data_IF_484459663539
#
_entry.id   IF_484459663539
#
_cell.length_a   1.000
_cell.length_b   1.000
_cell.length_c   1.000
_cell.angle_alpha   90.00
_cell.angle_beta   90.00
_cell.angle_gamma   90.00
#
_symmetry.space_group_name_H-M   'P 1'
#
loop_
_entity.id
_entity.type
_entity.pdbx_description
1 polymer ?
#
# COMPACT_ATOMS: atom_id res chain seq x y z
N UNK A 1 45.54 -35.06 -4.47
CA UNK A 1 46.11 -33.93 -4.35
C UNK A 1 44.86 -32.95 -4.74
N UNK A 2 44.26 -32.88 -6.42
CA UNK A 2 43.13 -32.36 -6.75
C UNK A 2 41.74 -32.51 -6.29
N UNK A 3 41.81 -33.97 -5.56
CA UNK A 3 40.33 -34.00 -5.16
C UNK A 3 39.83 -33.16 -3.75
N UNK A 4 41.21 -33.24 -3.02
CA UNK A 4 41.39 -32.54 -1.66
C UNK A 4 40.92 -31.00 -1.87
N UNK A 5 41.66 -30.84 -3.69
CA UNK A 5 41.84 -29.19 -3.46
C UNK A 5 40.54 -28.69 -3.79
N UNK A 6 39.29 -29.31 -4.75
CA UNK A 6 37.69 -29.69 -4.90
C UNK A 6 37.14 -29.77 -3.79
N UNK A 7 37.17 -30.06 -2.81
CA UNK A 7 36.47 -30.36 -1.56
C UNK A 7 36.59 -29.22 -0.72
N UNK A 8 37.69 -28.94 -0.62
CA UNK A 8 37.87 -27.69 0.08
C UNK A 8 37.39 -26.48 -0.47
N UNK A 9 37.64 -26.21 -2.05
CA UNK A 9 36.63 -24.82 -2.51
C UNK A 9 35.25 -25.02 -2.04
N UNK A 10 34.49 -26.24 -2.63
CA UNK A 10 33.08 -26.50 -2.46
C UNK A 10 32.88 -26.11 -1.19
N UNK A 11 33.46 -26.53 -0.21
CA UNK A 11 33.22 -26.33 1.81
C UNK A 11 33.22 -24.88 1.41
N UNK A 12 34.27 -24.17 0.79
CA UNK A 12 34.37 -22.76 1.38
C UNK A 12 33.55 -22.10 0.69
N UNK A 13 32.90 -21.94 -0.98
CA UNK A 13 31.79 -21.63 -1.31
C UNK A 13 30.71 -21.90 -1.21
N UNK A 14 29.74 -23.15 -0.47
CA UNK A 14 29.30 -23.39 0.88
C UNK A 14 28.82 -22.38 1.72
N UNK A 15 30.03 -22.27 2.64
CA UNK A 15 30.18 -21.17 3.65
C UNK A 15 30.33 -19.90 3.25
N UNK A 16 30.47 -19.58 2.07
CA UNK A 16 30.54 -18.10 1.84
C UNK A 16 29.03 -17.97 1.29
N UNK A 17 28.00 -18.48 0.46
CA UNK A 17 26.82 -18.52 0.01
C UNK A 17 26.00 -18.29 1.41
N UNK A 18 26.31 -19.32 2.40
CA UNK A 18 25.12 -19.40 3.83
C UNK A 18 25.99 -17.57 4.85
N UNK A 19 26.81 -17.26 4.56
CA UNK A 19 27.47 -16.14 4.92
C UNK A 19 26.84 -14.90 4.21
N UNK A 20 26.46 -15.08 2.78
CA UNK A 20 25.73 -14.01 1.95
C UNK A 20 24.60 -14.13 2.73
N UNK A 21 23.55 -15.23 2.58
CA UNK A 21 22.70 -15.06 3.01
C UNK A 21 21.82 -15.00 4.38
N UNK A 22 23.19 -15.29 5.17
CA UNK A 22 22.69 -14.95 6.52
C UNK A 22 23.03 -13.77 6.86
N UNK A 23 23.82 -13.11 5.76
CA UNK A 23 24.25 -11.19 6.22
C UNK A 23 22.96 -10.48 5.24
N UNK A 24 22.48 -10.95 4.38
CA UNK A 24 21.13 -10.46 3.63
C UNK A 24 19.85 -10.42 4.79
N UNK A 25 19.34 -11.79 5.38
CA UNK A 25 18.76 -12.00 6.40
C UNK A 25 19.01 -10.93 7.74
N UNK A 26 19.74 -10.68 7.91
CA UNK A 26 20.61 -10.14 9.00
C UNK A 26 19.91 -7.97 8.99
N UNK A 27 20.39 -8.02 7.52
CA UNK A 27 20.29 -6.76 6.82
C UNK A 27 18.45 -6.46 6.58
N UNK A 28 17.80 -7.28 6.35
CA UNK A 28 16.54 -7.21 6.64
C UNK A 28 15.76 -6.98 7.58
N UNK A 29 16.27 -7.60 8.97
CA UNK A 29 16.08 -7.65 10.37
C UNK A 29 16.35 -6.70 10.67
N UNK A 30 17.46 -5.91 10.52
CA UNK A 30 18.13 -4.61 10.97
C UNK A 30 17.29 -3.50 10.32
N UNK A 31 16.41 -3.85 9.48
CA UNK A 31 15.47 -2.73 9.23
C UNK A 31 14.12 -2.98 9.19
N UNK A 32 13.87 -3.00 10.64
CA UNK A 32 12.79 -2.93 11.06
C UNK A 32 12.26 -2.22 12.33
N UNK A 33 11.27 -1.49 12.25
CA UNK A 33 11.29 -0.61 13.67
C UNK A 33 10.20 -1.67 14.00
N UNK A 34 10.26 -2.61 15.45
CA UNK A 34 9.46 -3.29 15.85
C UNK A 34 8.13 -2.66 16.71
N UNK A 35 8.65 -1.55 17.34
CA UNK A 35 7.75 -0.58 17.88
C UNK A 35 6.48 -0.03 17.17
N UNK A 36 6.86 0.51 15.99
CA UNK A 36 5.84 0.57 14.71
C UNK A 36 5.43 -0.41 14.51
N UNK A 37 5.87 -1.29 14.17
CA UNK A 37 4.79 -2.81 13.41
C UNK A 37 3.86 -3.14 14.72
N UNK A 38 3.92 -2.92 15.53
CA UNK A 38 3.07 -3.37 16.49
C UNK A 38 2.26 -2.35 17.01
N UNK A 39 2.58 -1.06 16.84
CA UNK A 39 1.54 0.32 17.03
C UNK A 39 0.71 0.25 15.89
N UNK A 40 1.19 -0.33 14.61
CA UNK A 40 0.18 -0.04 13.35
C UNK A 40 -0.78 -1.19 13.28
N UNK A 41 -0.07 -2.52 13.82
CA UNK A 41 -1.31 -3.35 14.43
C UNK A 41 -2.22 -3.73 15.53
N UNK A 42 -1.58 -2.87 16.82
CA UNK A 42 -2.80 -2.56 17.42
C UNK A 42 -3.63 -1.51 17.09
N UNK A 43 -3.26 -0.34 15.88
CA UNK A 43 -4.42 0.57 15.85
C UNK A 43 -5.61 -0.20 14.89
N UNK A 44 -5.28 -1.23 14.08
CA UNK A 44 -6.66 -1.85 13.61
C UNK A 44 -7.46 -2.40 14.49
N UNK A 45 -7.15 -3.02 15.24
CA UNK A 45 -7.86 -3.36 16.26
C UNK A 45 -8.99 -2.11 16.85
N UNK A 46 -8.88 -0.96 16.98
CA UNK A 46 -9.81 -0.31 17.18
C UNK A 46 -10.42 0.60 15.97
N UNK A 47 -10.38 -0.16 14.83
CA UNK A 47 -11.56 -0.42 13.58
C UNK A 47 -12.56 -0.99 13.88
N UNK A 48 -13.87 -0.33 13.50
CA UNK A 48 -14.91 -1.15 13.45
C UNK A 48 -14.93 -2.48 12.66
N UNK A 49 -15.97 -3.45 12.93
CA UNK A 49 -16.07 -4.57 11.95
C UNK A 49 -17.04 -4.61 10.61
N UNK A 50 -16.48 -4.13 9.10
CA UNK A 50 -17.67 -3.90 8.31
C UNK A 50 -17.79 -2.10 7.93
N UNK A 51 -19.18 -1.95 7.79
CA UNK A 51 -18.97 0.13 8.22
C UNK A 51 -19.65 0.04 6.58
N UNK A 52 -19.42 -0.67 5.62
CA UNK A 52 -19.64 -0.27 4.03
C UNK A 52 -18.57 -0.20 3.16
N UNK A 53 -18.89 -0.63 1.92
CA UNK A 53 -17.34 -0.13 1.11
C UNK A 53 -18.23 1.09 -0.35
N UNK A 54 -17.49 1.66 -0.11
CA UNK A 54 -17.99 3.06 -1.19
C UNK A 54 -16.79 3.60 -2.13
N UNK A 55 -16.88 3.90 -3.21
CA UNK A 55 -15.77 4.04 -4.47
C UNK A 55 -16.50 5.01 -5.09
N UNK A 56 -17.42 5.21 -5.15
CA UNK A 56 -18.55 6.74 -5.53
C UNK A 56 -18.71 6.40 -6.46
N UNK A 57 -18.80 5.27 -7.23
CA UNK A 57 -19.28 4.76 -8.50
C UNK A 57 -20.33 4.33 -8.69
N UNK A 58 -20.62 3.70 -7.56
CA UNK A 58 -22.04 2.29 -7.97
C UNK A 58 -23.29 2.64 -7.36
N UNK A 59 -24.61 2.12 -8.40
CA UNK A 59 -25.62 3.19 -9.04
C UNK A 59 -26.32 2.95 -7.62
N UNK A 60 -26.42 1.88 -6.99
CA UNK A 60 -26.47 1.03 -5.58
C UNK A 60 -26.01 1.58 -3.94
N UNK A 61 -25.16 2.94 -3.93
CA UNK A 61 -24.68 2.95 -3.24
C UNK A 61 -25.75 3.85 -1.91
N UNK A 62 -26.04 3.45 -1.31
CA UNK A 62 -27.14 4.01 -0.15
C UNK A 62 -26.77 4.66 1.21
N UNK A 63 -25.34 5.03 0.80
CA UNK A 63 -24.57 5.14 2.28
C UNK A 63 -25.12 6.89 2.30
N UNK A 64 -25.07 7.41 3.93
CA UNK A 64 -25.65 8.58 4.00
C UNK A 64 -24.16 9.52 4.11
N UNK A 65 -23.01 9.09 3.73
CA UNK A 65 -21.99 10.12 2.95
C UNK A 65 -20.93 9.12 2.33
N UNK A 66 -19.83 10.14 1.64
CA UNK A 66 -18.86 9.58 1.09
C UNK A 66 -18.30 9.05 1.38
N UNK A 67 -16.89 8.13 1.63
CA UNK A 67 -15.55 7.61 2.13
C UNK A 67 -15.09 8.70 2.33
N UNK A 68 -14.88 9.54 1.67
CA UNK A 68 -14.10 11.17 1.99
C UNK A 68 -14.67 11.76 3.18
N UNK A 69 -15.96 11.91 3.58
CA UNK A 69 -16.66 12.48 4.22
C UNK A 69 -16.61 11.78 5.59
N UNK A 70 -16.63 10.21 5.56
CA UNK A 70 -16.60 9.47 6.50
C UNK A 70 -14.77 9.85 7.10
N UNK A 71 -14.16 9.53 6.52
CA UNK A 71 -12.43 9.98 6.74
C UNK A 71 -12.25 11.21 7.72
N UNK A 72 -12.52 12.62 6.89
CA UNK A 72 -12.87 13.95 7.25
C UNK A 72 -13.60 13.92 8.57
N UNK A 73 -14.51 13.48 8.62
CA UNK A 73 -15.44 13.68 10.08
C UNK A 73 -14.70 12.70 11.38
N UNK A 74 -13.97 11.83 10.75
CA UNK A 74 -13.27 10.89 11.84
C UNK A 74 -12.09 11.64 12.43
N UNK A 75 -11.49 12.76 11.68
CA UNK A 75 -10.45 13.53 11.98
C UNK A 75 -10.42 14.57 12.51
N UNK A 76 -10.81 14.79 14.08
CA UNK A 76 -11.42 16.16 14.67
C UNK A 76 -10.50 16.63 15.25
N UNK A 77 -9.80 18.20 14.84
CA UNK A 77 -9.06 18.89 15.12
C UNK A 77 -9.54 20.09 15.05
N UNK A 78 -9.31 21.05 15.80
CA UNK A 78 -9.84 22.54 16.14
C UNK A 78 -8.97 23.47 15.87
N UNK A 79 -8.73 24.77 15.72
CA UNK A 79 -7.83 25.60 15.81
C UNK A 79 -7.51 25.65 17.30
N UNK A 80 -5.99 25.31 17.51
CA UNK A 80 -5.46 25.53 18.99
C UNK A 80 -5.08 24.29 19.07
N UNK A 81 -5.95 23.36 18.60
CA UNK A 81 -5.14 21.78 19.17
C UNK A 81 -3.82 21.16 18.59
N UNK A 82 -2.93 20.62 19.40
CA UNK A 82 -1.63 20.78 19.58
C UNK A 82 -1.82 19.11 18.58
N UNK A 83 -2.80 18.22 18.59
CA UNK A 83 -3.28 16.71 17.53
C UNK A 83 -4.55 16.50 17.55
N UNK A 84 -4.72 15.75 16.55
CA UNK A 84 -6.27 15.28 15.96
C UNK A 84 -6.85 14.51 17.57
N UNK A 85 -7.87 14.55 17.52
CA UNK A 85 -8.73 13.22 17.67
C UNK A 85 -9.19 12.60 16.44
N UNK A 86 -9.14 11.18 16.73
CA UNK A 86 -9.52 10.64 15.28
C UNK A 86 -9.98 9.21 16.27
N UNK A 87 -11.36 9.41 15.82
CA UNK A 87 -12.36 8.12 15.79
C UNK A 87 -12.78 7.46 14.95
N UNK A 88 -12.11 6.20 14.66
CA UNK A 88 -11.85 5.36 13.25
C UNK A 88 -13.39 4.46 13.25
N UNK A 89 -14.37 4.65 14.17
CA UNK A 89 -15.89 4.37 13.98
C UNK A 89 -16.60 5.16 13.12
N UNK A 90 -16.02 6.81 12.71
CA UNK A 90 -16.32 7.87 11.99
C UNK A 90 -16.03 7.95 10.55
N UNK A 91 -15.35 7.17 10.49
CA UNK A 91 -14.03 6.76 9.20
C UNK A 91 -14.67 6.06 7.89
N UNK A 92 -16.04 5.84 7.95
CA UNK A 92 -17.20 4.98 7.22
C UNK A 92 -18.19 5.69 6.43
N UNK A 93 -18.28 5.10 5.21
CA UNK A 93 -18.49 4.22 4.65
C UNK A 93 -16.51 4.27 3.94
N UNK A 94 -15.47 3.14 4.12
CA UNK A 94 -14.38 3.31 3.61
C UNK A 94 -14.36 2.24 2.17
N UNK A 95 -13.03 2.71 1.67
CA UNK A 95 -12.26 1.76 0.81
C UNK A 95 -11.13 1.33 0.98
N UNK A 96 -10.21 0.56 0.25
CA UNK A 96 -9.40 -0.12 0.38
C UNK A 96 -7.93 0.78 0.93
N UNK A 97 -7.78 2.07 -0.13
CA UNK A 97 -6.75 3.07 0.63
C UNK A 97 -7.49 4.24 1.64
N UNK A 98 -8.60 4.72 1.48
CA UNK A 98 -9.17 5.43 2.82
C UNK A 98 -8.92 4.38 4.15
N UNK A 99 -9.23 2.98 4.11
CA UNK A 99 -8.75 2.09 5.37
C UNK A 99 -7.31 2.01 5.23
N UNK A 100 -6.48 1.87 4.99
CA UNK A 100 -5.06 2.36 5.21
C UNK A 100 -4.57 3.29 6.13
N UNK A 101 -4.76 4.84 5.07
CA UNK A 101 -4.61 5.98 5.62
C UNK A 101 -5.39 5.79 6.79
N UNK A 102 -6.33 6.11 7.56
CA UNK A 102 -6.81 5.87 8.61
C UNK A 102 -6.12 4.93 9.74
N UNK A 103 -5.88 3.89 9.53
CA UNK A 103 -4.88 2.96 10.36
C UNK A 103 -3.35 4.02 10.86
N UNK A 104 -3.18 4.40 9.50
CA UNK A 104 -1.99 5.38 9.31
C UNK A 104 -1.96 6.49 10.63
N UNK A 105 -3.34 6.93 10.51
CA UNK A 105 -3.49 8.56 11.31
C UNK A 105 -3.54 7.80 12.55
N UNK A 106 -4.36 6.79 12.88
CA UNK A 106 -4.20 6.57 13.93
C UNK A 106 -2.89 5.44 14.72
N UNK A 107 -2.14 4.96 13.84
CA UNK A 107 -0.84 4.15 14.69
C UNK A 107 -0.28 5.83 14.48
N UNK A 108 0.17 6.08 13.94
CA UNK A 108 1.00 7.83 14.15
C UNK A 108 0.21 8.61 15.54
N UNK A 109 -0.84 8.51 15.58
CA UNK A 109 -1.49 8.94 17.35
C UNK A 109 -0.88 8.56 18.43
N UNK A 110 -0.96 7.17 18.08
CA UNK A 110 -0.44 5.77 19.41
C UNK A 110 0.81 5.96 19.45
N UNK A 111 2.11 6.47 18.48
CA UNK A 111 3.06 6.44 18.49
C UNK A 111 3.59 7.51 19.00
N UNK A 112 2.91 8.60 18.69
CA UNK A 112 3.33 10.51 19.09
C UNK A 112 3.09 10.59 20.55
N UNK A 113 3.03 9.88 21.27
CA UNK A 113 2.58 10.49 22.79
C UNK A 113 3.03 11.59 22.85
N UNK A 114 4.94 11.66 22.37
CA UNK A 114 5.44 12.80 22.67
C UNK A 114 5.19 14.26 22.25
N UNK A 115 4.58 14.23 21.15
CA UNK A 115 3.84 15.56 20.23
C UNK A 115 5.37 16.18 19.33
N UNK A 116 5.97 14.57 18.90
CA UNK A 116 6.97 14.94 17.96
C UNK A 116 6.67 15.49 16.48
N UNK A 117 5.17 14.72 16.16
CA UNK A 117 4.43 15.12 14.79
C UNK A 117 3.85 16.93 15.28
N UNK A 118 4.32 17.88 14.53
CA UNK A 118 3.64 19.37 15.20
C UNK A 118 2.52 19.84 14.41
N UNK A 119 1.29 20.61 15.60
CA UNK A 119 0.26 20.86 14.68
C UNK A 119 0.30 21.12 13.41
N UNK A 120 1.33 21.62 12.56
CA UNK A 120 1.15 21.65 11.28
C UNK A 120 0.96 20.57 10.72
N UNK A 121 1.69 19.49 10.72
CA UNK A 121 1.80 18.53 10.47
C UNK A 121 0.53 17.35 10.15
N UNK A 122 0.16 17.65 11.62
CA UNK A 122 -1.52 17.08 11.70
C UNK A 122 -2.45 17.64 10.50
N UNK A 123 -2.42 19.14 10.87
CA UNK A 123 -3.63 19.45 10.30
C UNK A 123 -3.45 19.41 8.47
N UNK A 124 -1.93 19.31 8.07
CA UNK A 124 -1.37 18.52 6.93
C UNK A 124 -2.12 17.99 6.22
N UNK A 125 -2.11 16.64 7.01
CA UNK A 125 -2.31 15.40 7.03
C UNK A 125 -4.06 14.89 7.59
N UNK A 126 -5.13 16.05 7.57
CA UNK A 126 -6.31 15.90 7.73
C UNK A 126 -6.36 16.09 6.09
N UNK A 127 -7.88 14.69 5.84
CA UNK A 127 -8.32 14.46 5.08
C UNK A 127 -9.10 15.74 4.40
N UNK A 128 -8.28 16.40 3.21
CA UNK A 128 -9.00 17.23 3.04
C UNK A 128 -9.02 17.53 1.07
N UNK A 129 -10.20 18.32 0.76
CA UNK A 129 -9.83 18.45 -0.63
C UNK A 129 -10.66 19.58 -0.92
N UNK A 130 -10.11 20.82 -2.29
CA UNK A 130 -10.50 22.08 -2.11
C UNK A 130 -11.37 22.36 -3.40
N UNK A 131 -12.04 20.96 -4.11
CA UNK A 131 -12.85 21.12 -5.28
C UNK A 131 -14.10 21.19 -4.70
N UNK A 132 -15.15 22.03 -4.81
CA UNK A 132 -16.46 22.01 -5.14
C UNK A 132 -17.14 21.98 -6.77
N UNK A 133 -18.21 20.99 -6.40
CA UNK A 133 -18.58 20.62 -7.40
C UNK A 133 -20.31 20.19 -7.15
N UNK A 134 -20.94 19.31 -8.06
CA UNK A 134 -22.10 19.61 -7.94
C UNK A 134 -22.28 17.84 -7.10
N UNK A 135 -21.37 16.96 -6.95
CA UNK A 135 -21.57 15.68 -6.23
C UNK A 135 -20.60 16.09 -4.77
N UNK A 136 -19.94 17.37 -4.80
CA UNK A 136 -19.42 17.30 -3.50
C UNK A 136 -19.26 18.81 -3.34
N UNK A 137 -20.44 19.68 -2.76
CA UNK A 137 -20.69 20.83 -2.80
C UNK A 137 -19.97 21.88 -1.49
N UNK A 138 -19.40 20.57 -0.76
CA UNK A 138 -19.13 21.87 0.26
C UNK A 138 -17.16 21.33 0.01
N UNK A 139 -16.83 20.67 -1.13
CA UNK A 139 -15.45 20.66 -1.53
C UNK A 139 -14.68 19.70 -0.69
N UNK A 140 -15.49 18.60 0.14
CA UNK A 140 -15.12 17.48 0.75
C UNK A 140 -14.99 16.76 0.24
N UNK A 141 -13.36 15.50 -0.21
CA UNK A 141 -13.81 14.43 -0.50
C UNK A 141 -13.77 13.55 -1.76
N UNK A 142 -13.30 14.52 -2.55
CA UNK A 142 -12.68 13.95 -3.69
C UNK A 142 -11.40 13.41 -4.04
N UNK A 143 -10.96 12.22 -4.41
CA UNK A 143 -9.61 11.32 -4.45
C UNK A 143 -8.94 12.14 -5.95
N UNK A 144 -8.87 13.25 -6.12
CA UNK A 144 -8.28 13.58 -7.71
C UNK A 144 -6.61 14.13 -7.42
N UNK A 145 -5.90 13.77 -6.21
CA UNK A 145 -4.24 13.86 -5.86
C UNK A 145 -4.59 15.59 -5.58
N UNK A 146 -5.32 15.61 -4.67
CA UNK A 146 -5.51 17.14 -3.78
C UNK A 146 -4.84 16.97 -2.32
N UNK A 147 -3.95 17.70 -2.04
CA UNK A 147 -3.42 17.44 -0.67
C UNK A 147 -2.95 16.05 -0.62
N UNK A 148 -2.36 16.11 0.78
CA UNK A 148 -1.60 14.72 1.47
C UNK A 148 -2.95 13.50 1.40
N UNK A 149 -4.30 13.52 1.54
CA UNK A 149 -4.94 12.89 1.25
C UNK A 149 -4.69 12.35 -0.17
N UNK A 150 -4.70 13.11 -0.84
CA UNK A 150 -5.08 12.68 -2.27
C UNK A 150 -3.75 11.75 -2.91
N UNK A 151 -2.40 12.22 -2.16
CA UNK A 151 -1.52 11.72 -2.28
C UNK A 151 -1.16 9.89 -2.12
N UNK A 152 -1.96 9.63 -0.59
CA UNK A 152 -2.10 8.57 -0.18
C UNK A 152 -3.46 7.78 -0.62
N UNK A 153 -4.39 8.67 -1.37
CA UNK A 153 -5.36 7.65 -1.71
C UNK A 153 -5.18 7.24 -3.45
N UNK A 154 -4.29 7.20 -4.51
CA UNK A 154 -4.07 7.31 -5.37
C UNK A 154 -4.27 5.49 -5.27
N UNK A 155 -4.62 4.62 -6.64
CA UNK A 155 -5.19 3.66 -6.76
C UNK A 155 -3.64 2.48 -6.80
N UNK A 156 -2.64 3.50 -7.18
CA UNK A 156 -0.93 3.20 -7.10
C UNK A 156 -0.71 2.36 -5.55
N UNK A 157 0.64 2.65 -5.30
CA UNK A 157 1.62 2.58 -4.14
C UNK A 157 1.59 4.17 -3.57
N UNK A 158 0.61 4.48 -3.10
CA UNK A 158 0.12 5.89 -2.64
C UNK A 158 1.05 6.38 -1.83
N UNK A 159 0.41 5.36 -0.28
CA UNK A 159 1.36 5.13 0.95
C UNK A 159 2.81 5.25 0.65
N UNK A 160 3.56 4.17 -0.09
CA UNK A 160 4.54 4.00 -0.47
C UNK A 160 5.65 5.04 -0.74
N UNK A 161 4.16 6.22 -2.16
CA UNK A 161 5.25 7.54 -2.60
C UNK A 161 5.50 8.17 -1.35
N UNK A 162 4.66 8.95 -0.54
CA UNK A 162 4.24 9.51 0.71
C UNK A 162 5.70 9.18 1.79
N UNK A 163 5.72 8.33 2.07
CA UNK A 163 6.79 7.25 2.42
C UNK A 163 8.09 7.79 2.20
N UNK A 164 7.99 7.50 0.81
CA UNK A 164 9.86 7.73 0.27
C UNK A 164 10.06 9.30 0.39
N UNK A 165 9.06 10.84 0.04
CA UNK A 165 9.19 11.35 0.39
C UNK A 165 9.24 11.67 1.52
N UNK A 166 9.11 11.70 2.21
CA UNK A 166 9.15 11.59 4.13
C UNK A 166 10.60 11.17 3.95
N UNK A 167 11.53 10.21 3.46
CA UNK A 167 12.54 9.73 4.06
C UNK A 167 12.05 8.88 5.18
N UNK A 168 11.18 8.48 5.50
CA UNK A 168 10.47 7.80 6.61
C UNK A 168 10.42 6.28 6.95
N UNK A 169 10.89 5.80 5.14
CA UNK A 169 10.86 4.20 5.30
C UNK A 169 11.32 3.63 3.81
N UNK A 170 10.85 3.00 3.55
CA UNK A 170 11.10 1.88 2.29
C UNK A 170 10.48 1.07 1.69
N UNK A 171 10.25 1.09 0.45
CA UNK A 171 9.72 -0.24 -0.63
C UNK A 171 10.21 -1.07 -1.00
N UNK A 172 9.98 -2.12 -1.02
CA UNK A 172 10.29 -3.52 -2.04
C UNK A 172 8.97 -3.44 -3.04
N UNK A 173 9.12 -4.35 -3.65
CA UNK A 173 8.25 -5.20 -5.02
C UNK A 173 9.15 -6.11 -5.70
N UNK A 174 7.83 -7.01 -6.20
CA UNK A 174 8.28 -8.06 -6.89
C UNK A 174 6.54 -8.34 -7.93
N UNK A 175 7.31 -8.48 -9.23
CA UNK A 175 6.67 -8.86 -10.38
C UNK A 175 6.61 -10.13 -10.72
N UNK A 176 4.84 -11.00 -11.01
CA UNK A 176 5.14 -12.10 -11.36
C UNK A 176 5.32 -12.45 -12.93
N UNK A 177 5.18 -11.61 -13.69
CA UNK A 177 5.12 -11.80 -15.27
C UNK A 177 4.05 -11.67 -15.38
N UNK A 178 3.86 -11.79 -17.42
CA UNK A 178 2.88 -12.24 -17.34
C UNK A 178 2.90 -13.50 -18.72
N UNK A 179 2.43 -14.12 -18.70
CA UNK A 179 2.39 -15.62 -19.66
C UNK A 179 2.76 -15.13 -21.10
N UNK A 180 2.07 -14.08 -21.59
CA UNK A 180 1.45 -13.71 -22.98
C UNK A 180 2.03 -12.58 -23.15
N UNK A 181 2.86 -11.90 -22.35
CA UNK A 181 3.73 -10.54 -22.59
C UNK A 181 4.46 -10.37 -24.03
N UNK A 182 4.22 -10.11 -25.05
CA UNK A 182 4.61 -9.08 -25.52
C UNK A 182 5.49 -8.40 -25.90
N UNK A 183 5.38 -7.18 -24.71
CA UNK A 183 5.67 -6.24 -23.81
C UNK A 183 6.75 -6.30 -22.94
N UNK A 184 7.70 -6.96 -23.10
CA UNK A 184 8.57 -7.02 -21.50
C UNK A 184 9.02 -4.78 -21.28
N UNK A 185 8.21 -4.94 -19.35
CA UNK A 185 8.15 -3.92 -19.21
C UNK A 185 10.15 -3.96 -18.31
N UNK A 186 10.60 -4.97 -18.40
CA UNK A 186 12.14 -5.19 -18.34
C UNK A 186 12.33 -6.10 -19.25
N UNK A 187 13.80 -6.25 -19.57
CA UNK A 187 14.15 -7.28 -20.57
C UNK A 187 14.89 -8.51 -19.93
N UNK A 188 14.86 -8.57 -18.45
CA UNK A 188 15.07 -9.85 -17.58
C UNK A 188 13.64 -10.54 -16.77
N UNK A 189 12.65 -9.75 -16.97
CA UNK A 189 11.66 -10.55 -16.33
C UNK A 189 10.84 -11.56 -16.79
N UNK A 190 10.96 -12.57 -16.72
CA UNK A 190 10.74 -13.87 -17.34
C UNK A 190 9.47 -14.37 -16.59
N UNK A 191 8.40 -15.00 -17.04
CA UNK A 191 7.21 -14.86 -16.29
C UNK A 191 7.33 -16.43 -15.31
N UNK A 192 6.91 -16.06 -13.74
CA UNK A 192 6.78 -17.04 -13.00
C UNK A 192 6.02 -18.18 -12.75
N UNK A 193 5.80 -19.26 -12.67
CA UNK A 193 5.09 -20.26 -12.41
C UNK A 193 4.39 -19.92 -11.15
N UNK A 194 3.28 -20.68 -10.69
CA UNK A 194 2.63 -20.44 -9.99
C UNK A 194 3.34 -21.17 -8.37
N UNK A 195 4.07 -22.42 -8.61
CA UNK A 195 5.24 -22.65 -7.61
C UNK A 195 6.27 -21.71 -7.19
N UNK A 196 6.67 -21.14 -8.27
CA UNK A 196 8.00 -20.34 -8.12
C UNK A 196 7.40 -18.69 -7.86
N UNK A 197 6.48 -18.83 -8.07
CA UNK A 197 5.60 -17.01 -7.59
C UNK A 197 5.37 -17.75 -5.41
N UNK A 198 4.39 -18.38 -5.47
CA UNK A 198 4.50 -18.61 -4.02
C UNK A 198 5.58 -18.88 -3.45
N UNK A 199 6.61 -19.48 -3.90
CA UNK A 199 7.96 -19.72 -3.07
C UNK A 199 8.84 -18.48 -3.27
N UNK A 200 8.53 -17.06 -4.04
CA UNK A 200 9.03 -16.24 -3.87
C UNK A 200 10.12 -14.95 -2.82
N UNK A 201 11.05 -14.53 -2.77
CA UNK A 201 11.77 -14.53 -1.69
C UNK A 201 10.27 -12.94 -1.23
N UNK A 202 9.90 -12.35 -1.82
CA UNK A 202 9.00 -11.34 -1.37
C UNK A 202 8.09 -11.87 0.28
N UNK A 203 7.55 -12.90 -0.09
CA UNK A 203 6.83 -12.71 0.68
C UNK A 203 7.62 -13.26 2.35
N UNK A 204 8.60 -13.71 2.01
CA UNK A 204 9.44 -13.54 3.56
C UNK A 204 10.02 -12.35 3.48
N UNK A 205 10.22 -11.75 2.80
CA UNK A 205 10.72 -10.41 3.45
C UNK A 205 9.44 -9.80 3.85
N UNK A 206 8.65 -9.74 3.45
CA UNK A 206 7.20 -9.07 4.20
C UNK A 206 7.40 -8.92 5.78
N UNK A 207 7.18 -8.04 6.49
CA UNK A 207 7.15 -7.84 8.20
C UNK A 207 5.43 -7.41 8.17
N UNK A 208 4.69 -8.08 8.96
CA UNK A 208 3.21 -7.81 9.88
C UNK A 208 3.38 -6.40 10.27
N UNK A 209 2.40 -5.83 9.28
CA UNK A 209 2.27 -4.60 9.55
C UNK A 209 2.44 -3.55 8.16
N UNK A 210 3.62 -3.91 7.75
CA UNK A 210 4.00 -3.66 6.00
C UNK A 210 2.90 -2.88 5.51
N UNK A 211 2.61 -1.87 5.13
CA UNK A 211 1.87 -1.78 4.12
C UNK A 211 1.78 -1.98 2.72
N UNK A 212 1.14 -2.66 2.16
CA UNK A 212 1.37 -4.19 1.17
C UNK A 212 0.11 -3.08 -0.01
N UNK A 213 0.57 -3.29 -1.24
CA UNK A 213 -0.31 -2.41 -2.40
C UNK A 213 -0.01 -4.02 -2.86
N UNK A 214 -1.29 -4.58 -3.72
CA UNK A 214 -1.57 -5.61 -4.62
C UNK A 214 -2.40 -5.12 -5.75
N UNK A 215 -1.53 -5.48 -7.16
CA UNK A 215 -1.81 -5.32 -8.25
C UNK A 215 -2.35 -6.74 -8.50
N UNK A 216 -3.73 -6.86 -9.32
CA UNK A 216 -3.83 -8.06 -9.51
C UNK A 216 -4.21 -8.79 -10.73
N UNK A 217 -3.49 -10.26 -10.39
CA UNK A 217 -3.45 -11.07 -11.91
C UNK A 217 -5.15 -10.92 -12.49
N UNK A 218 -5.24 -10.04 -13.03
CA UNK A 218 -6.95 -10.22 -13.62
C UNK A 218 -7.28 -10.93 -14.70
N UNK A 219 -6.46 -11.93 -15.15
CA UNK A 219 -6.46 -13.36 -16.04
C UNK A 219 -6.87 -14.24 -15.13
N UNK A 220 -6.70 -14.43 -13.38
CA UNK A 220 -6.94 -15.44 -12.85
C UNK A 220 -8.28 -14.97 -12.14
N UNK A 221 -8.21 -13.72 -11.84
CA UNK A 221 -9.52 -13.54 -10.72
C UNK A 221 -10.74 -13.25 -11.17
N UNK A 222 -10.28 -13.14 -12.69
CA UNK A 222 -11.93 -12.40 -13.89
C UNK A 222 -12.27 -12.92 -14.87
N UNK A 223 -11.31 -14.91 -15.35
CA UNK A 223 -11.40 -15.55 -16.26
C UNK A 223 -11.10 -14.76 -17.58
N UNK A 224 -10.17 -13.72 -17.93
CA UNK A 224 -9.42 -12.86 -18.44
C UNK A 224 -8.08 -14.12 -19.22
N UNK A 225 -7.95 -14.39 -19.95
CA UNK A 225 -7.29 -15.15 -20.66
C UNK A 225 -5.51 -13.92 -20.51
N UNK A 226 -4.84 -15.20 -20.15
CA UNK A 226 -3.64 -14.22 -19.96
C UNK A 226 -2.69 -13.29 -20.76
N UNK A 227 -3.34 -11.65 -20.38
CA UNK A 227 -2.33 -10.82 -21.30
C UNK A 227 -1.40 -9.96 -20.84
N UNK A 228 -0.89 -9.64 -21.86
CA UNK A 228 0.52 -7.90 -20.78
C UNK A 228 -0.46 -7.21 -19.99
N UNK A 229 -0.37 -6.67 -18.90
CA UNK A 229 -0.65 -5.65 -18.15
C UNK A 229 -0.56 -4.47 -19.36
N UNK A 230 -1.82 -4.39 -19.13
CA UNK A 230 -2.14 -3.34 -20.09
C UNK A 230 -3.10 -2.33 -19.13
N UNK A 231 -2.57 -0.94 -19.28
CA UNK A 231 -3.51 0.30 -18.57
C UNK A 231 -4.69 0.35 -18.53
N UNK A 232 -5.58 1.30 -18.47
CA UNK A 232 -7.11 1.45 -18.52
C UNK A 232 -7.10 1.82 -19.56
N UNK A 233 -6.10 3.01 -20.30
CA UNK A 233 -6.15 3.15 -21.64
C UNK A 233 -5.86 2.14 -22.72
N UNK A 234 -5.79 0.67 -22.62
CA UNK A 234 -5.27 -0.09 -23.25
C UNK A 234 -3.73 -0.22 -23.81
N UNK A 235 -3.16 0.81 -23.11
CA UNK A 235 -1.31 1.12 -23.93
C UNK A 235 -0.70 0.14 -23.36
N UNK A 236 0.07 -0.45 -24.05
CA UNK A 236 1.22 -1.69 -23.32
C UNK A 236 1.88 -0.67 -22.77
N UNK A 237 2.86 -1.16 -21.42
CA UNK A 237 3.91 -1.20 -21.27
C UNK A 237 3.03 -0.23 -19.80
N UNK A 238 1.55 0.22 -19.13
CA UNK A 238 1.28 1.17 -18.82
C UNK A 238 0.52 -0.14 -17.16
N UNK A 239 0.96 0.46 -16.44
CA UNK A 239 0.52 -0.49 -15.14
C UNK A 239 -1.13 0.06 -15.20
N UNK A 240 -1.60 -1.33 -14.81
CA UNK A 240 -2.86 -1.15 -14.10
C UNK A 240 -3.29 -1.21 -12.96
N UNK A 241 -3.09 0.40 -12.48
CA UNK A 241 -3.21 1.01 -11.16
C UNK A 241 -4.48 0.44 -10.53
N UNK A 242 -5.43 -0.01 -10.56
CA UNK A 242 -6.12 -1.00 -10.14
C UNK A 242 -5.91 -1.94 -9.19
N UNK A 243 -6.53 -2.31 -8.06
CA UNK A 243 -5.80 -3.20 -7.23
C UNK A 243 -6.46 -2.88 -5.67
N UNK A 244 -5.19 -3.19 -5.23
CA UNK A 244 -5.93 -3.52 -3.59
C UNK A 244 -4.64 -2.58 -2.41
N UNK A 245 -5.28 -1.84 -1.72
CA UNK A 245 -4.27 -1.19 -0.43
C UNK A 245 -4.74 -1.81 0.78
N UNK A 246 -3.85 -2.37 1.33
CA UNK A 246 -3.90 -3.41 2.65
C UNK A 246 -2.53 -3.22 3.22
N UNK A 247 -2.84 -3.54 5.12
CA UNK A 247 -1.82 -4.18 5.61
C UNK A 247 -1.81 -5.48 5.52
N UNK A 248 -0.17 -5.60 5.50
CA UNK A 248 0.38 -7.13 5.45
C UNK A 248 -0.29 -7.73 6.90
N UNK A 249 -0.95 -9.11 7.20
CA UNK A 249 -0.76 -9.50 8.41
C UNK A 249 -0.11 -10.89 8.69
N UNK A 250 0.28 -11.36 7.63
CA UNK A 250 1.10 -12.67 7.33
C UNK A 250 0.60 -13.57 6.25
N UNK A 251 1.53 -14.93 6.39
CA UNK A 251 1.41 -15.77 5.65
C UNK A 251 0.56 -16.93 6.11
N UNK A 252 -0.72 -17.77 6.14
CA UNK A 252 -1.84 -18.57 6.54
C UNK A 252 -0.28 -20.26 6.29
N UNK A 253 -0.73 -20.61 6.92
CA UNK A 253 -0.34 -22.41 7.06
C UNK A 253 -0.46 -23.08 5.76
N UNK A 254 -1.68 -22.56 4.82
CA UNK A 254 -1.65 -23.32 3.38
C UNK A 254 -1.48 -22.35 2.00
N UNK A 255 -0.78 -21.05 2.82
CA UNK A 255 0.07 -20.46 2.08
C UNK A 255 -0.60 -19.30 1.61
N UNK A 256 -1.62 -19.16 2.23
CA UNK A 256 -2.61 -17.75 1.44
C UNK A 256 -1.64 -16.45 2.16
N UNK A 257 -1.96 -15.16 1.22
CA UNK A 257 -1.75 -13.77 1.85
C UNK A 257 -2.74 -13.50 2.79
N UNK A 258 -2.65 -12.87 3.78
CA UNK A 258 -3.44 -12.70 4.90
C UNK A 258 -3.07 -11.09 5.40
N UNK A 259 -4.61 -10.51 5.03
CA UNK A 259 -4.01 -8.89 5.18
C UNK A 259 -5.59 -8.28 5.73
N UNK A 260 -5.37 -6.97 6.14
CA UNK A 260 -6.25 -6.27 6.74
C UNK A 260 -6.93 -4.98 5.80
N UNK A 261 -8.06 -4.38 5.72
CA UNK A 261 -8.28 -3.57 4.43
C UNK A 261 -9.75 -3.35 5.05
N UNK A 262 -10.19 -2.12 4.22
CA UNK A 262 -11.92 -2.19 4.00
C UNK A 262 -11.83 -3.24 2.81
N UNK A 263 -12.79 -4.51 2.48
CA UNK A 263 -12.86 -5.49 1.49
C UNK A 263 -14.17 -4.90 1.19
N UNK A 264 -14.13 -5.08 -0.28
CA UNK A 264 -15.46 -4.65 -1.17
C UNK A 264 -15.14 -4.77 -3.08
N UNK A 265 -16.00 -5.40 -3.88
CA UNK A 265 -17.40 -5.42 -3.72
C UNK A 265 -17.85 -6.72 -3.04
N UNK A 266 -18.20 -7.69 -2.77
CA UNK A 266 -18.09 -9.11 -2.57
C UNK A 266 -19.61 -8.86 -3.23
N UNK A 267 -20.34 -9.85 -3.44
CA UNK A 267 -21.94 -9.99 -3.62
C UNK A 267 -22.70 -10.33 -2.24
N UNK A 268 -21.92 -10.23 -1.17
CA UNK A 268 -23.05 -9.58 -0.13
C UNK A 268 -22.12 -8.08 0.52
N UNK A 269 -23.42 -7.53 0.37
CA UNK A 269 -22.88 -6.10 1.38
C UNK A 269 -22.90 -6.13 2.98
N UNK A 270 -23.35 -7.20 3.32
CA UNK A 270 -22.96 -7.21 4.72
C UNK A 270 -22.01 -7.60 5.29
N UNK A 271 -20.64 -8.32 4.49
CA UNK A 271 -19.31 -8.40 4.65
C UNK A 271 -18.51 -7.39 4.55
N UNK A 272 -19.36 -6.17 3.47
CA UNK A 272 -17.88 -5.45 3.09
C UNK A 272 -17.97 -3.90 3.73
N UNK A 273 -16.46 -3.78 3.83
CA UNK A 273 -16.20 -2.39 4.65
C UNK A 273 -14.64 -3.23 5.40
N UNK A 274 -14.47 -2.79 6.96
CA UNK A 274 -13.21 -3.11 7.65
C UNK A 274 -13.22 -4.13 7.90
N UNK A 275 -12.25 -5.82 7.42
CA UNK A 275 -11.71 -7.36 7.44
C UNK A 275 -10.66 -7.51 7.20
N UNK A 276 -10.48 -8.52 7.57
CA UNK A 276 -9.25 -9.39 7.40
C UNK A 276 -10.25 -10.17 6.39
N UNK A 277 -8.72 -10.37 5.27
CA UNK A 277 -8.92 -10.73 4.01
C UNK A 277 -8.06 -11.85 3.50
N UNK A 278 -8.36 -12.64 2.48
CA UNK A 278 -7.15 -13.57 2.37
C UNK A 278 -6.84 -13.66 0.65
N UNK A 279 -5.86 -13.71 0.02
CA UNK A 279 -6.10 -14.43 -1.26
C UNK A 279 -4.40 -15.24 -1.63
N UNK A 280 -4.79 -16.53 -2.48
CA UNK A 280 -3.83 -17.00 -3.02
C UNK A 280 -2.58 -15.85 -3.50
N UNK A 281 -1.36 -16.39 -3.08
CA UNK A 281 -0.52 -15.32 -3.99
C UNK A 281 -0.53 -15.47 -5.13
N UNK A 282 -0.99 -15.94 -6.43
CA UNK A 282 -1.03 -16.48 -7.65
C UNK A 282 -2.41 -15.57 -8.23
N UNK A 283 -3.04 -15.07 -7.71
CA UNK A 283 -4.02 -13.98 -7.90
C UNK A 283 -3.51 -12.54 -8.15
N UNK A 284 -2.01 -12.40 -7.49
CA UNK A 284 -1.38 -11.46 -7.38
C UNK A 284 -0.18 -11.38 -8.92
N UNK A 285 -0.40 -10.34 -9.06
CA UNK A 285 0.17 -9.74 -10.57
C UNK A 285 1.81 -9.73 -10.28
N UNK A 286 1.37 -8.43 -9.54
CA UNK A 286 2.39 -7.39 -8.95
C UNK A 286 2.26 -7.05 -7.01
N UNK A 287 3.09 -6.82 -6.14
CA UNK A 287 3.10 -6.65 -5.17
C UNK A 287 4.13 -5.56 -4.81
N UNK A 288 3.86 -4.57 -4.03
CA UNK A 288 4.78 -3.27 -3.01
C UNK A 288 4.74 -3.42 -1.54
N UNK A 289 5.33 -4.17 -0.98
CA UNK A 289 5.79 -3.67 0.42
C UNK A 289 6.24 -2.54 0.99
N UNK A 290 5.67 -1.54 1.53
CA UNK A 290 5.83 -0.27 1.76
C UNK A 290 6.26 -0.64 3.64
N UNK A 291 7.28 -0.23 4.14
CA UNK A 291 8.24 -0.36 5.84
C UNK A 291 7.70 0.83 6.24
N UNK A 292 7.88 1.42 7.37
CA UNK A 292 7.85 2.68 8.18
C UNK A 292 8.90 2.02 8.93
N UNK A 293 10.26 3.08 9.01
CA UNK A 293 11.12 3.04 10.06
C UNK A 293 11.08 3.87 10.63
N UNK A 294 10.79 5.29 10.50
CA UNK A 294 10.75 6.41 11.11
C UNK A 294 9.55 6.88 10.79
N UNK A 295 8.38 7.17 12.04
CA UNK A 295 7.35 7.32 11.75
C UNK A 295 7.37 8.79 12.62
N UNK A 296 8.18 9.05 13.09
CA UNK A 296 8.59 10.39 13.57
C UNK A 296 8.80 11.46 12.83
N UNK A 297 9.42 11.14 11.11
CA UNK A 297 9.29 11.95 9.94
C UNK A 297 8.36 12.56 9.60
N UNK A 298 6.99 12.15 9.75
CA UNK A 298 6.09 12.42 9.43
C UNK A 298 5.56 13.70 10.07
N UNK A 299 6.60 14.50 11.12
CA UNK A 299 6.97 15.65 11.29
C UNK A 299 7.10 16.75 9.68
N UNK A 300 7.98 16.05 8.81
CA UNK A 300 8.58 16.68 7.76
C UNK A 300 7.11 17.18 6.72
N UNK A 301 5.57 16.57 6.77
CA UNK A 301 5.03 17.02 6.11
C UNK A 301 3.88 18.19 6.61
N UNK A 302 4.61 19.33 7.33
CA UNK A 302 4.68 20.75 8.11
C UNK A 302 4.96 21.33 6.50
N UNK A 303 6.13 20.67 5.96
CA UNK A 303 6.90 21.66 5.19
C UNK A 303 6.41 21.01 3.67
N UNK A 304 5.80 20.48 2.98
CA UNK A 304 5.10 19.46 2.20
C UNK A 304 4.17 20.74 1.75
N UNK A 305 3.74 21.35 0.11
CA UNK A 305 2.67 21.19 0.01
C UNK A 305 1.75 20.74 -0.27
N UNK A 306 0.19 20.96 0.45
CA UNK A 306 -0.55 20.05 0.06
C UNK A 306 -0.86 19.23 -1.23
N UNK A 307 -0.66 20.25 -2.82
CA UNK A 307 -1.14 20.28 -3.11
C UNK A 307 0.25 19.89 -4.67
N UNK A 308 1.51 19.54 -3.98
CA UNK A 308 2.26 19.18 -4.55
C UNK A 308 2.37 17.58 -5.12
N UNK A 309 2.27 17.32 -6.31
CA UNK A 309 2.02 16.16 -6.75
C UNK A 309 3.74 15.94 -7.95
N UNK A 310 3.66 14.68 -7.45
CA UNK A 310 4.70 14.07 -8.39
C UNK A 310 4.40 13.84 -9.72
N UNK A 311 5.36 13.10 -10.85
CA UNK A 311 5.09 13.02 -11.85
C UNK A 311 4.20 11.72 -11.65
N UNK A 312 4.29 10.30 -10.87
CA UNK A 312 3.72 9.34 -10.80
C UNK A 312 2.09 10.14 -10.33
N UNK A 313 1.81 10.38 -9.61
CA UNK A 313 0.51 10.98 -8.66
C UNK A 313 -0.04 11.86 -10.02
N UNK A 314 0.58 12.58 -10.71
CA UNK A 314 -0.21 13.41 -12.01
C UNK A 314 -1.30 12.78 -12.80
N UNK A 315 0.49 11.34 -13.49
CA UNK A 315 -0.41 10.70 -14.41
C UNK A 315 -1.32 9.53 -13.59
N UNK A 316 -1.32 9.51 -12.53
CA UNK A 316 -2.68 8.59 -11.95
C UNK A 316 -3.73 9.92 -11.73
N UNK A 317 -3.91 10.51 -11.23
CA UNK A 317 -4.97 11.64 -11.41
C UNK A 317 -5.47 11.35 -12.32
N UNK A 318 -4.90 11.56 -13.81
CA UNK A 318 -5.09 11.97 -14.75
C UNK A 318 -6.12 10.59 -15.45
N UNK A 319 -5.49 9.31 -15.36
CA UNK A 319 -6.18 8.20 -16.16
C UNK A 319 -5.63 6.53 -15.67
N UNK A 320 -5.79 6.77 -14.20
CA UNK A 320 -5.44 5.58 -13.61
C UNK A 320 -4.40 4.93 -13.59
N UNK A 321 -3.36 5.23 -14.19
CA UNK A 321 -2.09 4.39 -14.73
C UNK A 321 -1.06 5.25 -14.59
N UNK A 322 0.37 4.60 -14.60
CA UNK A 322 1.38 4.59 -14.84
C UNK A 322 2.64 3.77 -15.21
N UNK A 323 3.42 3.88 -15.83
CA UNK A 323 4.90 2.97 -15.78
C UNK A 323 5.43 2.38 -14.74
N UNK A 324 5.72 1.26 -15.20
CA UNK A 324 7.18 0.66 -14.39
C UNK A 324 7.71 1.48 -13.13
N UNK A 325 8.54 1.96 -14.38
CA UNK A 325 9.90 3.36 -14.29
C UNK A 325 8.85 4.13 -12.67
N UNK A 326 7.94 4.84 -13.30
CA UNK A 326 7.46 6.23 -12.34
C UNK A 326 7.12 5.26 -11.08
N UNK A 327 6.69 3.97 -11.28
CA UNK A 327 6.38 3.24 -9.75
C UNK A 327 7.81 2.82 -9.37
N UNK A 328 8.64 2.73 -9.73
CA UNK A 328 10.14 2.48 -9.21
C UNK A 328 10.58 3.67 -8.57
N UNK A 329 10.34 4.96 -9.31
CA UNK A 329 11.29 6.37 -8.87
C UNK A 329 10.11 6.92 -7.48
N UNK A 330 8.61 6.47 -8.10
CA UNK A 330 7.83 7.35 -6.78
C UNK A 330 8.30 6.74 -5.38
N UNK A 331 8.52 5.73 -5.41
CA UNK A 331 8.53 4.88 -4.55
C UNK A 331 9.82 4.61 -3.72
N UNK A 332 10.80 5.18 -4.48
CA UNK A 332 12.39 5.23 -4.25
C UNK A 332 12.76 3.48 -4.24
N UNK A 333 12.24 2.81 -5.25
CA UNK A 333 13.00 0.86 -5.24
C UNK A 333 14.17 1.09 -6.49
N UNK A 334 15.32 0.60 -6.48
CA UNK A 334 15.90 1.05 -7.03
C UNK A 334 16.31 -0.92 -7.82
#
# INVERSE_FOLDING_TARGET
MQEILEDTMKKIIISLILCIVAWCHLDAQGRVNWQWQRTIIAAIDKFPIRGGYYTGGRPNDTFAKTTWRGLHDAFQMQPGDRRPHFVPSQAQPSFCSSATYAVLIQALLDFDKSGVISPKAWRNMKPYVGIKDSLNPDGLGQDDGVGFWGRCNANGPSLGVLIHELDAGFSITAFRGAKNDTVKETPAERYLTDAEWRAHPIWRQAVRGDLMKIFWNRNESRGHDGGAIIGYDGVKGHLQEAGHSVIFLGMSTDGRVIYWSSNGPGDDPAHMGYSVGSCDPTAIQRVVFTRILHPERFDRVRDMAPTDVNEYLYNLNGRCHSTTDQLLRATGIR
#
